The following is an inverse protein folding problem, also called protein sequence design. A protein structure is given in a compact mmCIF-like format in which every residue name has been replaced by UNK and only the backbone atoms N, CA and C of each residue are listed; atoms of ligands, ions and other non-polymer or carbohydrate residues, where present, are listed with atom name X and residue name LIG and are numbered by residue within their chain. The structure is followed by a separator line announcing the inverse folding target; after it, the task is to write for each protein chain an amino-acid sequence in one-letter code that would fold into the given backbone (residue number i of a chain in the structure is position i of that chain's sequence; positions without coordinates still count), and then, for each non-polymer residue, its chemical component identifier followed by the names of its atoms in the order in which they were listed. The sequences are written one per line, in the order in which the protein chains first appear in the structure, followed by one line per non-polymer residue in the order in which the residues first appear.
data_IF_019665046387
#
_entry.id   IF_019665046387
#
_cell.length_a   1.000
_cell.length_b   1.000
_cell.length_c   1.000
_cell.angle_alpha   90.00
_cell.angle_beta   90.00
_cell.angle_gamma   90.00
#
_symmetry.space_group_name_H-M   'P 1'
#
loop_
_entity.id
_entity.type
_entity.pdbx_description
1 polymer ?
#
# COMPACT_ATOMS: atom_id res chain seq x y z
N UNK A 1 21.94 8.64 -2.62
CA UNK A 1 20.37 8.07 -2.59
C UNK A 1 21.32 6.75 -3.60
N UNK A 2 21.06 5.78 -3.05
CA UNK A 2 21.25 4.29 -3.84
C UNK A 2 19.78 3.82 -4.88
N UNK A 3 19.36 4.47 -5.84
CA UNK A 3 18.12 4.04 -6.20
C UNK A 3 18.14 2.58 -6.50
N UNK A 4 17.15 1.32 -5.63
CA UNK A 4 17.35 0.25 -5.48
C UNK A 4 15.77 0.15 -6.14
N UNK A 5 16.00 -0.38 -7.47
CA UNK A 5 14.50 -1.29 -8.08
C UNK A 5 14.31 -2.37 -7.45
N UNK A 6 12.38 -2.08 -7.39
CA UNK A 6 12.46 -3.63 -6.16
C UNK A 6 12.77 -5.28 -7.48
N UNK A 7 12.84 -6.29 -7.21
CA UNK A 7 12.98 -7.08 -7.70
C UNK A 7 11.22 -7.93 -7.64
N UNK A 8 10.26 -8.17 -8.91
CA UNK A 8 8.99 -8.48 -8.07
C UNK A 8 8.41 -9.41 -9.24
N UNK A 9 8.17 -10.41 -8.85
CA UNK A 9 7.38 -11.59 -9.96
C UNK A 9 5.34 -11.49 -9.46
N UNK A 10 5.46 -11.79 -10.11
CA UNK A 10 3.65 -11.16 -10.45
C UNK A 10 2.81 -12.85 -10.56
N UNK A 11 2.17 -13.11 -9.09
CA UNK A 11 1.18 -14.50 -9.13
C UNK A 11 0.53 -14.99 -10.51
N UNK A 12 0.05 -16.00 -10.30
CA UNK A 12 -1.34 -16.15 -11.20
C UNK A 12 -2.35 -15.35 -11.10
N UNK A 13 -2.76 -14.88 -10.00
CA UNK A 13 -3.83 -13.52 -9.70
C UNK A 13 -3.69 -12.27 -10.16
N UNK A 14 -2.24 -11.94 -10.85
CA UNK A 14 -2.17 -10.82 -11.22
C UNK A 14 -1.30 -9.58 -9.87
N UNK A 15 -1.39 -10.56 -9.23
CA UNK A 15 -0.74 -9.29 -7.31
C UNK A 15 0.67 -9.42 -7.35
N UNK A 16 1.18 -8.29 -7.26
CA UNK A 16 2.84 -8.35 -7.01
C UNK A 16 3.27 -9.01 -5.93
N UNK A 17 4.27 -9.62 -6.11
CA UNK A 17 4.84 -10.30 -4.66
C UNK A 17 6.67 -10.14 -4.55
N UNK A 18 6.67 -9.46 -3.66
CA UNK A 18 8.40 -9.01 -3.46
C UNK A 18 9.53 -9.98 -3.28
N UNK A 19 10.16 -10.49 -4.24
CA UNK A 19 11.12 -11.55 -4.14
C UNK A 19 12.10 -11.58 -3.01
N UNK A 20 12.09 -10.45 -2.33
CA UNK A 20 13.37 -10.27 -0.81
C UNK A 20 12.47 -10.46 0.41
N UNK A 21 11.22 -10.16 0.09
CA UNK A 21 10.51 -10.73 1.52
C UNK A 21 9.48 -11.70 1.33
N UNK A 22 9.24 -12.43 0.16
CA UNK A 22 8.15 -13.40 -0.15
C UNK A 22 6.83 -12.82 0.33
N UNK A 23 6.63 -12.20 0.05
CA UNK A 23 4.82 -11.32 0.63
C UNK A 23 4.36 -10.79 -0.63
N UNK A 24 3.24 -10.65 -1.19
CA UNK A 24 2.63 -9.91 -1.65
C UNK A 24 2.18 -8.48 -0.97
N UNK A 25 2.42 -7.35 -2.00
CA UNK A 25 2.40 -6.33 -1.62
C UNK A 25 0.77 -5.50 -0.67
N UNK A 26 0.35 -6.39 -1.30
CA UNK A 26 -1.64 -6.01 -0.96
C UNK A 26 -2.23 -7.56 -1.24
N UNK A 27 -3.34 -7.37 -0.27
CA UNK A 27 -4.24 -8.74 0.01
C UNK A 27 -4.91 -9.06 -1.50
N UNK A 28 -5.21 -10.43 -1.06
CA UNK A 28 -4.93 -11.11 -2.74
C UNK A 28 -6.42 -11.30 -3.19
N UNK A 29 -7.45 -10.94 -2.01
CA UNK A 29 -8.60 -10.86 -2.06
C UNK A 29 -9.59 -9.53 -2.72
N UNK A 30 -8.92 -8.36 -1.33
CA UNK A 30 -9.73 -7.38 -1.44
C UNK A 30 -8.94 -6.36 -0.82
N UNK A 31 -7.42 -5.81 -1.73
CA UNK A 31 -6.70 -4.73 -1.15
C UNK A 31 -7.11 -3.72 -0.81
N UNK A 32 -8.23 -2.90 -2.12
CA UNK A 32 -8.76 -1.95 -1.60
C UNK A 32 -9.66 -1.50 -0.50
N UNK A 33 -10.43 -2.74 -0.20
CA UNK A 33 -11.08 -2.34 0.77
C UNK A 33 -10.86 -2.58 1.99
N UNK A 34 -9.50 -2.77 1.86
CA UNK A 34 -8.80 -3.44 3.20
C UNK A 34 -7.56 -2.60 3.36
N UNK A 35 -7.43 -1.82 2.64
CA UNK A 35 -6.42 -0.51 2.54
C UNK A 35 -7.74 0.59 3.04
N UNK A 36 -8.54 0.59 2.70
CA UNK A 36 -9.93 1.83 3.53
C UNK A 36 -10.37 1.30 4.55
N UNK A 37 -10.56 0.40 5.23
CA UNK A 37 -10.83 -0.01 6.46
C UNK A 37 -9.56 0.64 7.35
N UNK A 38 -8.09 -0.22 6.74
CA UNK A 38 -7.27 0.31 8.02
C UNK A 38 -6.34 1.15 8.10
N UNK A 39 -6.33 2.29 6.63
CA UNK A 39 -5.69 3.29 6.55
C UNK A 39 -5.92 4.35 6.72
N UNK A 40 -7.72 4.43 5.81
CA UNK A 40 -8.91 5.51 6.59
C UNK A 40 -9.18 5.29 7.62
N UNK A 41 -10.48 4.46 7.80
CA UNK A 41 -11.05 4.25 8.35
C UNK A 41 -10.50 3.95 9.96
N UNK A 42 -9.34 3.44 10.08
CA UNK A 42 -8.64 3.21 11.14
C UNK A 42 -7.85 4.20 12.01
N UNK A 43 -7.95 5.64 11.02
CA UNK A 43 -7.14 6.64 11.65
C UNK A 43 -7.88 7.63 11.75
N UNK A 44 -9.28 7.60 10.99
CA UNK A 44 -10.17 8.56 11.13
C UNK A 44 -10.00 9.69 9.91
N UNK A 45 -9.63 9.14 8.84
CA UNK A 45 -9.03 10.07 7.79
C UNK A 45 -10.50 10.81 7.43
N UNK A 46 -11.10 10.64 6.89
CA UNK A 46 -12.26 10.94 5.97
C UNK A 46 -12.60 12.02 7.21
N UNK A 47 -12.95 12.20 8.49
CA UNK A 47 -12.97 12.96 9.15
C UNK A 47 -12.27 14.15 9.74
N UNK A 48 -10.84 14.10 9.38
CA UNK A 48 -9.82 14.88 9.65
C UNK A 48 -9.42 15.51 8.38
N UNK A 49 -10.02 15.27 7.38
CA UNK A 49 -9.51 15.94 6.18
C UNK A 49 -10.08 17.50 6.14
N UNK A 50 -8.92 18.39 5.80
CA UNK A 50 -9.42 19.59 5.73
C UNK A 50 -8.04 20.33 5.14
N UNK A 51 -7.88 21.93 5.04
CA UNK A 51 -6.91 22.41 4.33
C UNK A 51 -5.75 22.34 4.92
N UNK A 52 -4.45 21.59 4.33
CA UNK A 52 -3.35 21.87 4.94
C UNK A 52 -2.92 20.47 5.92
N UNK A 53 -4.06 18.90 5.63
CA UNK A 53 -3.87 17.93 5.67
C UNK A 53 -2.42 17.15 5.36
N UNK A 54 -1.42 16.96 5.50
CA UNK A 54 -0.75 16.34 5.20
C UNK A 54 -0.58 14.49 5.76
N UNK A 55 0.25 13.77 5.12
CA UNK A 55 0.13 11.85 5.67
C UNK A 55 1.70 11.98 5.09
N UNK A 56 2.14 11.39 5.96
CA UNK A 56 3.73 10.59 6.02
C UNK A 56 3.11 8.94 5.63
N UNK A 57 3.91 8.38 5.03
CA UNK A 57 3.61 7.04 4.37
C UNK A 57 5.44 6.24 4.73
N UNK A 58 5.20 5.27 5.48
CA UNK A 58 7.14 4.47 5.44
C UNK A 58 6.22 3.06 4.68
N UNK A 59 7.11 3.07 3.79
CA UNK A 59 7.23 2.36 2.27
C UNK A 59 6.01 2.47 1.22
N UNK A 60 5.83 2.87 0.49
CA UNK A 60 4.89 3.27 -0.94
C UNK A 60 4.72 2.18 -1.88
N UNK A 61 5.77 1.16 -1.63
CA UNK A 61 4.98 -0.39 -2.40
C UNK A 61 4.80 0.01 -3.91
N UNK A 62 3.61 -0.05 -4.04
CA UNK A 62 3.19 0.08 -5.20
C UNK A 62 2.17 1.38 -5.53
N UNK A 63 1.81 1.68 -4.54
CA UNK A 63 0.96 2.84 -3.70
C UNK A 63 -0.70 2.92 -3.91
N UNK A 64 -1.11 1.95 -3.65
CA UNK A 64 -2.28 1.29 -3.58
C UNK A 64 -3.05 2.38 -2.39
N UNK A 65 -2.08 2.85 -1.44
CA UNK A 65 -2.82 3.80 -0.29
C UNK A 65 -2.95 4.94 -0.79
N UNK A 66 -2.65 5.95 -1.96
CA UNK A 66 -2.44 7.07 -2.42
C UNK A 66 -3.38 7.17 -3.77
#
# INVERSE_FOLDING_TARGET
MQNQTADIEWNDRGVPVSTKFDDPYFSLDNGVEETHHVYLEGNDLPNRFGDGFRIAELGFGTGLNF
#
